data_IF_725214928645
#
_entry.id   IF_725214928645
#
_cell.length_a   1.000
_cell.length_b   1.000
_cell.length_c   1.000
_cell.angle_alpha   90.00
_cell.angle_beta   90.00
_cell.angle_gamma   90.00
#
_symmetry.space_group_name_H-M   'P 1'
#
loop_
_entity.id
_entity.type
_entity.pdbx_description
1 polymer ?
#
# COMPACT_ATOMS: atom_id res chain seq x y z
N UNK A 1 -21.51 -9.32 -17.92
CA UNK A 1 -20.86 -9.67 -16.99
C UNK A 1 -21.37 -9.00 -15.07
N UNK A 2 -21.89 -10.52 -14.33
CA UNK A 2 -22.42 -10.46 -13.17
C UNK A 2 -21.51 -10.25 -12.21
N UNK A 3 -21.82 -9.12 -11.30
CA UNK A 3 -21.20 -9.30 -10.18
C UNK A 3 -21.67 -9.52 -8.86
N UNK A 4 -21.12 -10.15 -7.55
CA UNK A 4 -21.94 -10.96 -6.22
C UNK A 4 -21.60 -9.25 -5.74
N UNK A 5 -22.13 -9.31 -4.51
CA UNK A 5 -22.67 -7.97 -3.70
C UNK A 5 -22.55 -8.21 -2.60
N UNK A 6 -21.90 -8.06 -1.90
CA UNK A 6 -21.94 -8.86 -0.22
C UNK A 6 -23.16 -7.75 0.34
N UNK A 7 -23.50 -8.70 1.44
CA UNK A 7 -24.89 -8.41 2.05
C UNK A 7 -23.94 -6.93 3.29
N UNK A 8 -25.00 -6.35 3.53
CA UNK A 8 -24.83 -5.15 4.29
C UNK A 8 -24.62 -5.62 6.12
N UNK A 9 -23.51 -5.23 7.09
CA UNK A 9 -22.77 -5.48 7.83
C UNK A 9 -23.61 -5.30 8.73
N UNK A 10 -23.50 -6.06 10.09
CA UNK A 10 -23.97 -5.45 11.40
C UNK A 10 -23.43 -4.70 12.05
N UNK A 11 -22.02 -4.71 12.25
CA UNK A 11 -20.78 -3.73 12.24
C UNK A 11 -20.00 -3.46 11.87
N UNK A 12 -19.47 -2.62 12.00
CA UNK A 12 -17.95 -2.32 11.61
C UNK A 12 -17.10 -1.61 12.35
N UNK A 13 -15.58 -2.13 12.36
CA UNK A 13 -14.77 -2.08 13.09
C UNK A 13 -13.56 -1.63 12.39
N UNK A 14 -13.17 -0.87 12.64
CA UNK A 14 -11.37 -0.47 11.71
C UNK A 14 -10.57 -0.13 13.10
N UNK A 15 -9.54 -0.88 12.76
CA UNK A 15 -8.34 -0.50 13.69
C UNK A 15 -7.51 0.19 12.74
N UNK A 16 -6.43 1.10 13.18
CA UNK A 16 -5.61 2.23 13.15
C UNK A 16 -4.45 1.50 13.55
N UNK A 17 -3.07 1.64 13.14
CA UNK A 17 -2.04 1.33 14.30
C UNK A 17 -0.82 1.50 13.65
N UNK A 18 -0.22 2.41 14.22
CA UNK A 18 0.90 3.68 14.17
C UNK A 18 2.10 2.67 13.85
N UNK A 19 2.75 2.26 13.41
CA UNK A 19 4.34 1.63 13.05
C UNK A 19 5.44 2.06 12.62
N UNK A 20 6.73 1.74 13.34
CA UNK A 20 8.01 2.28 12.73
C UNK A 20 8.05 1.17 11.60
N UNK A 21 9.27 1.93 11.00
CA UNK A 21 9.56 1.66 9.44
C UNK A 21 10.70 -0.29 9.74
N UNK A 22 10.82 -0.61 10.96
CA UNK A 22 11.53 -1.48 11.68
C UNK A 22 10.56 -2.67 12.19
N UNK A 23 9.11 -2.26 12.54
CA UNK A 23 8.25 -2.89 12.30
C UNK A 23 7.73 -3.81 11.42
N UNK A 24 7.82 -3.31 10.51
CA UNK A 24 7.09 -4.24 9.21
C UNK A 24 7.15 -5.47 9.23
N UNK A 25 8.36 -6.11 9.47
CA UNK A 25 8.32 -7.37 8.86
C UNK A 25 7.25 -8.29 10.60
N UNK A 26 7.52 -8.10 11.61
CA UNK A 26 6.48 -8.70 12.40
C UNK A 26 5.28 -8.53 12.35
N UNK A 27 4.85 -7.23 11.62
CA UNK A 27 3.44 -6.80 11.47
C UNK A 27 2.58 -7.97 10.68
N UNK A 28 3.47 -7.68 9.04
CA UNK A 28 3.25 -8.52 8.03
C UNK A 28 3.03 -9.81 8.58
N UNK A 29 3.82 -10.48 9.35
CA UNK A 29 3.56 -12.00 10.24
C UNK A 29 1.74 -11.64 10.76
N UNK A 30 2.04 -11.09 11.56
CA UNK A 30 1.21 -11.13 12.54
C UNK A 30 -0.50 -10.68 11.72
N UNK A 31 -0.17 -9.72 11.26
CA UNK A 31 -1.38 -9.98 10.19
C UNK A 31 -1.93 -11.11 9.13
N UNK A 32 -0.88 -11.88 8.52
CA UNK A 32 -0.90 -13.25 7.72
C UNK A 32 -1.32 -14.01 8.41
N UNK A 33 -0.98 -14.40 9.66
CA UNK A 33 -1.90 -14.97 10.70
C UNK A 33 -3.57 -14.30 11.32
N UNK A 34 -3.35 -13.38 11.51
CA UNK A 34 -4.92 -13.13 11.85
C UNK A 34 -5.56 -13.27 10.48
N UNK A 35 -4.83 -13.21 9.01
CA UNK A 35 -5.98 -13.19 7.84
C UNK A 35 -6.24 -14.84 7.83
N UNK A 36 -5.27 -15.93 8.09
CA UNK A 36 -5.22 -16.99 7.96
C UNK A 36 -6.23 -17.53 8.88
N UNK A 37 -6.67 -17.05 9.65
CA UNK A 37 -7.80 -17.77 11.15
C UNK A 37 -9.10 -16.85 10.91
N UNK A 38 -9.04 -16.04 9.73
CA UNK A 38 -9.90 -15.22 9.32
C UNK A 38 -10.46 -14.17 10.38
N UNK A 39 -10.19 -13.81 11.57
CA UNK A 39 -10.50 -12.81 12.40
C UNK A 39 -10.10 -11.67 11.68
N UNK A 40 -9.24 -11.22 10.88
CA UNK A 40 -10.19 -9.73 10.14
C UNK A 40 -10.19 -10.19 8.05
N UNK A 41 -12.00 -9.95 8.45
CA UNK A 41 -12.07 -10.11 7.19
C UNK A 41 -12.04 -9.11 6.37
N UNK A 42 -10.91 -8.01 5.90
CA UNK A 42 -10.86 -7.30 4.60
C UNK A 42 -9.75 -7.18 4.71
N UNK A 43 -9.17 -6.80 3.57
CA UNK A 43 -7.67 -6.54 3.75
C UNK A 43 -7.07 -5.74 3.92
N UNK A 44 -6.09 -5.70 4.99
CA UNK A 44 -5.29 -4.64 5.54
C UNK A 44 -4.33 -3.85 4.82
N UNK A 45 -4.38 -2.62 4.85
CA UNK A 45 -3.38 -1.89 3.90
C UNK A 45 -2.26 -1.01 4.80
N UNK A 46 -0.86 -1.29 4.41
CA UNK A 46 0.21 -0.67 5.07
C UNK A 46 0.33 0.27 3.87
N UNK A 47 0.86 1.15 4.59
CA UNK A 47 1.12 2.65 3.88
C UNK A 47 2.50 3.54 4.51
N UNK A 48 3.63 3.40 4.40
CA UNK A 48 4.39 4.42 4.26
C UNK A 48 3.63 6.06 4.78
N UNK A 49 4.96 6.91 5.19
CA UNK A 49 4.57 8.51 5.74
C UNK A 49 4.29 9.07 4.29
N UNK A 50 5.47 8.44 3.72
CA UNK A 50 4.65 9.92 1.89
C UNK A 50 3.44 9.54 1.59
N UNK A 51 3.12 8.42 1.48
CA UNK A 51 1.51 8.23 1.23
C UNK A 51 0.73 9.10 1.93
N UNK A 52 1.04 9.14 2.94
CA UNK A 52 -0.13 9.80 4.06
C UNK A 52 0.26 11.64 3.87
N UNK A 53 1.72 12.05 3.48
CA UNK A 53 1.86 13.58 3.18
C UNK A 53 0.88 13.28 1.62
N UNK A 54 1.44 12.60 0.53
CA UNK A 54 0.62 12.64 -0.64
C UNK A 54 -0.97 13.08 -0.58
N UNK A 55 -1.69 12.39 0.70
CA UNK A 55 -3.17 12.75 0.70
C UNK A 55 -2.94 14.16 1.50
N UNK A 56 -2.27 14.89 2.37
CA UNK A 56 -2.38 16.08 2.95
C UNK A 56 -1.61 17.23 1.95
N UNK A 57 -0.82 17.05 0.77
CA UNK A 57 -1.00 18.38 -0.25
C UNK A 57 0.02 17.77 -1.28
N UNK A 58 0.89 18.82 -1.69
CA UNK A 58 1.88 19.30 -3.16
C UNK A 58 3.10 19.17 -1.92
N UNK A 59 4.26 18.26 -2.62
CA UNK A 59 5.88 17.98 -2.15
C UNK A 59 6.41 19.07 -1.72
N UNK A 60 6.12 19.92 -2.15
CA UNK A 60 6.85 21.53 -2.25
C UNK A 60 6.29 22.19 -0.89
N UNK A 61 5.17 21.83 0.05
CA UNK A 61 4.63 22.26 0.98
C UNK A 61 5.52 21.14 2.35
N UNK A 62 6.37 19.84 1.87
CA UNK A 62 6.70 19.44 3.02
C UNK A 62 8.49 19.80 2.89
N UNK A 63 8.84 19.45 1.42
CA UNK A 63 9.99 19.73 1.05
C UNK A 63 10.30 19.86 -0.74
N UNK A 64 11.23 20.97 -0.53
CA UNK A 64 11.58 21.79 -1.68
C UNK A 64 12.88 21.45 -2.40
N UNK A 65 13.49 20.38 -2.10
CA UNK A 65 14.84 19.81 -2.66
C UNK A 65 14.59 19.09 -3.91
N UNK A 66 15.46 19.31 -4.76
CA UNK A 66 15.35 18.17 -6.19
C UNK A 66 15.42 16.81 -6.08
N UNK A 67 16.30 16.18 -4.95
CA UNK A 67 16.33 14.79 -4.98
C UNK A 67 14.78 14.41 -3.77
N UNK A 68 14.80 12.90 -3.90
CA UNK A 68 13.95 12.44 -3.06
C UNK A 68 14.01 12.89 -1.59
N UNK A 69 12.97 13.11 -0.47
CA UNK A 69 12.77 13.44 0.69
C UNK A 69 13.89 12.62 1.64
N UNK A 70 14.70 13.66 2.44
CA UNK A 70 15.98 12.64 2.95
C UNK A 70 15.03 11.81 4.57
N UNK A 71 15.57 10.83 5.40
CA UNK A 71 15.06 10.34 6.23
C UNK A 71 15.31 11.22 7.29
N UNK A 72 16.18 12.11 7.75
CA UNK A 72 16.01 13.24 8.72
C UNK A 72 14.77 14.43 8.57
N UNK A 73 14.22 14.65 7.32
CA UNK A 73 12.97 15.23 6.46
C UNK A 73 11.43 14.48 7.34
N UNK A 74 11.56 13.24 7.06
CA UNK A 74 10.73 12.22 7.47
C UNK A 74 10.48 12.05 8.36
N UNK A 75 11.85 12.18 9.58
CA UNK A 75 12.06 11.68 10.66
C UNK A 75 11.08 13.09 11.85
N UNK A 76 11.45 14.34 10.84
CA UNK A 76 10.64 15.69 11.50
C UNK A 76 9.18 15.79 11.48
N UNK A 77 8.95 15.62 9.94
CA UNK A 77 7.44 15.46 9.40
C UNK A 77 6.68 14.13 10.82
N UNK A 78 7.29 13.18 10.70
CA UNK A 78 6.53 12.40 11.31
C UNK A 78 6.23 12.80 12.82
N UNK A 79 7.17 13.61 13.68
CA UNK A 79 6.80 14.17 14.93
C UNK A 79 6.18 15.55 15.15
N UNK A 80 6.14 16.57 13.50
CA UNK A 80 4.74 17.97 13.56
C UNK A 80 4.18 16.97 13.33
N UNK A 81 3.78 15.82 12.12
CA UNK A 81 2.30 15.51 12.24
C UNK A 81 2.07 14.54 12.67
N UNK A 82 2.60 14.06 14.15
CA UNK A 82 2.09 13.01 14.19
C UNK A 82 1.59 11.73 13.27
N UNK A 83 2.28 11.47 12.58
CA UNK A 83 2.29 10.48 11.49
C UNK A 83 3.44 9.46 11.25
N UNK A 84 3.36 8.31 11.33
CA UNK A 84 4.21 6.84 11.18
C UNK A 84 3.39 6.52 10.39
N UNK A 85 4.34 5.11 9.35
CA UNK A 85 3.64 4.04 8.82
C UNK A 85 2.17 3.67 9.65
N UNK A 86 0.92 3.43 8.75
CA UNK A 86 0.31 3.33 8.77
C UNK A 86 -0.55 2.32 8.37
N UNK A 87 -0.94 1.33 9.26
CA UNK A 87 -1.53 0.11 8.95
C UNK A 87 -3.07 0.40 9.09
N UNK A 88 -3.89 0.13 8.19
CA UNK A 88 -5.69 0.38 8.41
C UNK A 88 -6.04 -1.40 8.07
N UNK A 89 -6.81 -1.78 9.36
CA UNK A 89 -7.26 -3.18 8.64
C UNK A 89 -9.19 -2.96 9.54
N UNK A 90 -9.94 -3.49 8.67
CA UNK A 90 -11.28 -3.23 9.35
C UNK A 90 -11.69 -5.29 9.35
N UNK A 91 -13.06 -5.15 10.40
CA UNK A 91 -13.34 -6.06 10.44
C UNK A 91 -15.30 -5.85 10.24
N UNK A 92 -16.05 -6.85 9.97
CA UNK A 92 -17.47 -7.07 9.58
C UNK A 92 -18.40 -8.06 10.52
N UNK A 93 -19.01 -7.73 11.19
CA UNK A 93 -19.70 -9.21 11.85
C UNK A 93 -19.56 -8.79 13.31
N UNK A 94 -19.71 -9.80 14.22
CA UNK A 94 -19.74 -9.88 15.69
C UNK A 94 -18.27 -9.18 16.18
N UNK A 95 -18.21 -7.79 16.36
CA UNK A 95 -16.51 -7.37 16.72
C UNK A 95 -16.51 -8.20 17.85
N UNK A 96 -15.44 -9.08 17.42
CA UNK A 96 -14.23 -8.83 19.15
C UNK A 96 -12.82 -8.14 18.54
N UNK A 97 -13.15 -7.14 19.30
CA UNK A 97 -11.83 -6.06 19.75
C UNK A 97 -10.54 -7.13 19.47
N UNK A 98 -9.74 -6.86 18.32
CA UNK A 98 -8.26 -7.55 18.12
C UNK A 98 -7.76 -7.58 19.32
N UNK A 99 -6.77 -7.80 20.01
CA UNK A 99 -6.22 -8.08 20.91
C UNK A 99 -4.92 -7.04 20.69
N UNK A 100 -4.48 -6.21 21.03
CA UNK A 100 -3.05 -5.17 21.11
C UNK A 100 -2.39 -5.84 20.79
N UNK A 101 -1.07 -5.78 19.33
CA UNK A 101 -0.39 -6.00 19.40
C UNK A 101 0.48 -5.23 20.44
N UNK A 102 1.53 -6.23 21.25
CA UNK A 102 2.45 -5.75 22.24
C UNK A 102 3.41 -4.65 21.71
N UNK A 103 3.42 -4.36 20.46
CA UNK A 103 4.20 -3.43 20.08
C UNK A 103 4.09 -2.17 19.38
N UNK A 104 2.43 -2.21 19.50
CA UNK A 104 1.81 -0.99 18.31
C UNK A 104 2.02 0.09 19.62
N UNK A 105 2.94 1.12 18.68
CA UNK A 105 3.15 2.44 19.26
C UNK A 105 1.84 2.86 19.40
N UNK A 106 0.82 3.20 19.00
CA UNK A 106 -0.14 3.84 19.00
C UNK A 106 -1.79 2.66 18.64
N UNK A 107 -2.57 2.06 19.06
CA UNK A 107 -3.42 1.66 18.17
C UNK A 107 -4.63 2.62 18.46
N UNK A 108 -5.41 2.83 16.85
CA UNK A 108 -6.79 3.50 17.27
C UNK A 108 -7.67 2.68 16.84
N UNK A 109 -8.53 2.02 17.48
CA UNK A 109 -9.91 1.51 16.78
C UNK A 109 -11.30 2.05 17.43
N UNK A 110 -11.87 2.21 16.51
CA UNK A 110 -13.17 2.73 16.49
C UNK A 110 -13.96 1.50 16.04
N UNK A 111 -15.07 1.52 16.75
CA UNK A 111 -16.61 0.80 16.19
C UNK A 111 -17.22 1.36 16.26
N UNK A 112 -18.37 1.03 14.69
CA UNK A 112 -19.16 1.68 14.69
C UNK A 112 -20.26 0.37 14.94
N UNK A 113 -21.45 0.21 15.83
CA UNK A 113 -23.24 0.00 15.66
C UNK A 113 -24.32 0.80 15.08
N UNK A 114 -25.19 -0.29 14.72
CA UNK A 114 -26.18 0.42 13.91
C UNK A 114 -27.07 0.99 14.67
N UNK A 115 -27.72 2.36 14.62
CA UNK A 115 -28.66 2.73 15.13
C UNK A 115 -29.24 2.10 16.34
N UNK A 116 -29.19 1.65 16.95
CA UNK A 116 -30.17 0.52 17.89
C UNK A 116 -31.26 1.44 18.47
N UNK A 117 -31.28 2.59 18.43
CA UNK A 117 -32.50 3.68 19.08
C UNK A 117 -33.07 4.38 18.50
N UNK A 118 -32.86 3.59 16.68
CA UNK A 118 -33.78 4.11 15.35
C UNK A 118 -34.18 2.79 15.36
N UNK A 119 -33.89 1.34 15.66
CA UNK A 119 -34.84 0.31 14.96
C UNK A 119 -33.94 -0.11 13.65
N UNK A 120 -32.42 -0.08 13.39
CA UNK A 120 -31.85 -0.39 12.51
C UNK A 120 -31.01 -1.58 12.92
N UNK A 121 -31.69 -2.63 12.17
CA UNK A 121 -30.54 -4.32 12.33
C UNK A 121 -29.24 -4.04 11.86
N UNK A 122 -28.83 -3.33 10.77
CA UNK A 122 -27.63 -3.39 9.79
C UNK A 122 -27.08 -1.90 10.00
N UNK A 123 -25.60 -1.85 9.87
CA UNK A 123 -25.18 -0.52 9.56
C UNK A 123 -25.12 0.09 8.26
N UNK A 124 -25.41 1.52 8.07
CA UNK A 124 -25.33 1.94 6.84
C UNK A 124 -23.96 2.39 6.60
N UNK A 125 -23.52 2.38 5.49
CA UNK A 125 -22.03 2.13 5.21
C UNK A 125 -21.41 3.61 5.13
N UNK A 126 -22.73 4.88 4.59
CA UNK A 126 -22.59 5.72 4.63
C UNK A 126 -22.34 7.22 6.30
N UNK A 127 -22.87 6.54 7.04
CA UNK A 127 -22.61 6.90 8.46
C UNK A 127 -21.67 7.08 8.66
N UNK A 128 -20.44 6.06 8.59
CA UNK A 128 -18.89 5.78 9.07
C UNK A 128 -18.27 6.72 8.24
N UNK A 129 -17.98 7.80 9.26
CA UNK A 129 -17.22 8.99 8.49
C UNK A 129 -15.87 8.62 7.58
N UNK A 130 -15.18 9.27 6.62
CA UNK A 130 -14.63 9.13 5.59
C UNK A 130 -13.63 8.94 6.22
N UNK A 131 -12.76 9.98 7.11
CA UNK A 131 -11.92 9.66 7.97
C UNK A 131 -11.51 8.47 8.38
N UNK A 132 -12.62 7.45 8.44
CA UNK A 132 -12.22 6.58 9.65
C UNK A 132 -12.57 5.12 8.53
N UNK A 133 -13.59 5.30 7.40
CA UNK A 133 -13.62 4.26 6.55
C UNK A 133 -13.20 4.20 5.56
N UNK A 134 -12.65 5.25 5.39
CA UNK A 134 -12.01 5.49 3.90
C UNK A 134 -12.95 4.80 2.61
N UNK A 135 -12.51 4.02 2.10
CA UNK A 135 -13.20 3.01 0.81
C UNK A 135 -13.36 1.72 1.41
N UNK A 136 -12.95 1.68 3.03
CA UNK A 136 -13.80 -0.25 3.49
C UNK A 136 -15.12 -0.75 3.42
N UNK A 137 -15.66 0.30 3.84
CA UNK A 137 -17.47 0.27 4.16
C UNK A 137 -17.88 -0.08 2.49
N UNK A 138 -17.07 0.42 1.08
CA UNK A 138 -17.79 0.23 -0.29
C UNK A 138 -18.31 1.59 -0.25
N UNK A 139 -18.17 2.54 0.08
CA UNK A 139 -18.78 3.68 -0.39
C UNK A 139 -17.79 4.23 -1.07
N UNK A 140 -17.75 5.05 -2.29
CA UNK A 140 -16.83 5.52 -3.08
C UNK A 140 -16.44 7.06 -2.98
N UNK A 141 -14.85 7.60 -3.29
CA UNK A 141 -14.97 8.62 -3.05
C UNK A 141 -13.70 9.23 -4.09
N UNK A 142 -13.70 10.34 -3.98
CA UNK A 142 -12.78 10.65 -4.92
C UNK A 142 -11.44 11.73 -4.20
N UNK A 143 -11.11 11.65 -2.63
CA UNK A 143 -10.74 12.38 -2.16
C UNK A 143 -9.18 11.60 -2.31
N UNK A 144 -8.72 10.37 -2.97
CA UNK A 144 -7.33 10.27 -3.20
C UNK A 144 -6.79 10.58 -4.55
N UNK A 145 -7.66 11.47 -5.29
CA UNK A 145 -7.07 12.30 -6.39
C UNK A 145 -6.00 13.01 -5.76
N UNK A 146 -6.34 13.86 -5.15
CA UNK A 146 -5.48 14.73 -4.66
C UNK A 146 -3.85 14.50 -4.65
N UNK A 147 -3.69 13.03 -4.38
CA UNK A 147 -2.71 12.75 -4.84
C UNK A 147 -1.52 13.02 -5.74
N UNK A 148 -2.41 12.86 -6.71
CA UNK A 148 -1.93 13.54 -7.97
C UNK A 148 -1.10 14.22 -8.21
N UNK A 149 -1.53 15.35 -7.43
CA UNK A 149 -1.45 16.74 -7.40
C UNK A 149 0.16 16.87 -6.51
N UNK A 150 0.80 15.55 -6.39
CA UNK A 150 2.06 15.45 -5.06
C UNK A 150 3.25 16.44 -6.20
N UNK A 151 3.50 16.04 -6.95
CA UNK A 151 4.77 16.75 -7.90
C UNK A 151 4.54 17.40 -8.53
N UNK A 152 3.50 17.48 -9.20
CA UNK A 152 3.14 18.82 -10.10
C UNK A 152 1.79 19.18 -9.85
N UNK A 153 0.86 20.59 -10.27
CA UNK A 153 -0.37 20.74 -10.59
C UNK A 153 -1.02 19.25 -12.03
N UNK A 154 -0.36 19.18 -12.90
CA UNK A 154 -0.64 18.01 -13.57
C UNK A 154 0.10 17.38 -13.70
N UNK A 155 0.32 15.83 -12.47
CA UNK A 155 0.33 15.31 -12.27
C UNK A 155 0.36 14.15 -12.77
N UNK A 156 1.07 13.50 -13.07
CA UNK A 156 0.79 11.95 -13.84
C UNK A 156 1.63 10.86 -12.50
N UNK A 157 0.54 9.67 -12.60
CA UNK A 157 1.22 8.67 -11.87
C UNK A 157 1.38 7.41 -12.44
N UNK A 158 2.38 6.76 -12.75
CA UNK A 158 2.86 5.28 -13.18
C UNK A 158 2.61 4.34 -11.93
N UNK A 159 2.24 3.25 -11.49
CA UNK A 159 2.09 2.25 -10.65
C UNK A 159 2.92 1.17 -11.57
N UNK A 160 3.88 0.33 -10.55
CA UNK A 160 4.51 -0.56 -10.67
C UNK A 160 3.70 -1.97 -9.30
N UNK A 161 3.09 -2.50 -9.94
CA UNK A 161 2.30 -3.63 -9.39
C UNK A 161 3.31 -4.63 -9.06
N UNK A 162 4.40 -4.70 -8.25
CA UNK A 162 5.27 -5.90 -8.17
C UNK A 162 4.13 -7.30 -7.98
N UNK A 163 4.67 -8.56 -8.04
CA UNK A 163 4.08 -9.88 -8.28
C UNK A 163 3.10 -9.68 -6.79
N UNK A 164 2.22 -11.13 -6.80
CA UNK A 164 2.09 -11.77 -5.14
C UNK A 164 3.37 -12.15 -4.65
N UNK A 165 4.01 -11.56 -3.18
CA UNK A 165 4.91 -11.94 -3.29
C UNK A 165 4.55 -13.35 -2.10
N UNK A 166 5.41 -14.20 -1.63
CA UNK A 166 5.18 -14.66 -0.30
C UNK A 166 4.56 -13.73 0.76
N UNK A 167 3.56 -14.52 1.88
CA UNK A 167 3.71 -13.17 2.80
C UNK A 167 4.77 -13.38 3.95
N UNK A 168 6.07 -13.38 3.52
CA UNK A 168 7.19 -13.33 4.45
C UNK A 168 7.78 -11.54 4.65
N UNK A 169 7.92 -11.30 5.49
CA UNK A 169 7.96 -9.85 6.14
C UNK A 169 9.39 -9.63 6.13
N UNK A 170 9.94 -10.58 5.92
CA UNK A 170 12.06 -10.07 5.61
C UNK A 170 11.38 -10.17 4.13
N UNK A 171 11.34 -10.99 3.51
CA UNK A 171 11.29 -10.44 1.65
C UNK A 171 10.59 -9.41 1.12
N UNK A 172 9.86 -8.92 2.18
CA UNK A 172 9.01 -7.75 1.52
C UNK A 172 9.58 -6.63 2.07
N UNK A 173 10.49 -6.54 3.31
CA UNK A 173 11.36 -5.53 3.81
C UNK A 173 12.92 -5.35 2.46
N UNK A 174 13.03 -6.76 2.54
CA UNK A 174 14.67 -6.24 1.70
C UNK A 174 14.17 -6.02 0.23
N UNK A 175 13.56 -6.04 -0.21
CA UNK A 175 12.53 -5.75 -1.29
C UNK A 175 12.23 -4.02 -1.33
N UNK A 176 11.38 -3.52 -0.19
CA UNK A 176 11.28 -2.40 -0.03
C UNK A 176 13.02 -1.08 0.33
N UNK A 177 14.19 -1.46 1.09
CA UNK A 177 15.03 -1.42 1.28
C UNK A 177 15.48 -0.83 -0.80
N UNK A 178 16.15 -1.65 -1.70
CA UNK A 178 16.16 -1.96 -2.79
C UNK A 178 15.20 -0.77 -4.04
N UNK A 179 14.26 -1.39 -3.57
CA UNK A 179 13.07 0.15 -3.98
C UNK A 179 13.17 1.20 -3.81
N UNK A 180 13.38 1.69 -2.48
CA UNK A 180 13.74 3.04 -2.06
C UNK A 180 15.00 3.21 -3.01
N UNK A 181 15.92 2.28 -2.57
CA UNK A 181 17.29 2.73 -2.81
C UNK A 181 17.51 3.35 -4.57
N UNK A 182 17.19 2.57 -5.37
CA UNK A 182 16.52 2.70 -6.67
C UNK A 182 15.90 4.16 -6.97
N UNK A 183 14.93 4.49 -6.25
CA UNK A 183 13.76 5.53 -6.57
C UNK A 183 14.95 6.80 -5.83
N UNK A 184 15.26 6.57 -4.73
CA UNK A 184 16.32 7.49 -4.04
C UNK A 184 17.27 8.33 -5.48
N UNK A 185 17.94 7.46 -6.43
CA UNK A 185 18.83 7.19 -7.10
C UNK A 185 18.30 8.19 -8.46
N UNK A 186 17.21 8.36 -8.59
CA UNK A 186 16.40 9.18 -9.55
C UNK A 186 16.22 10.32 -8.73
N UNK A 187 15.72 10.27 -7.90
CA UNK A 187 15.40 11.75 -7.23
C UNK A 187 13.72 11.83 -7.22
N UNK A 188 12.58 10.06 -6.94
CA UNK A 188 11.68 9.85 -7.01
C UNK A 188 11.66 9.85 -5.49
N UNK A 189 10.39 10.36 -4.82
CA UNK A 189 9.92 9.78 -3.64
C UNK A 189 9.40 8.44 -3.60
N UNK A 190 9.60 7.68 -2.55
CA UNK A 190 9.13 5.97 -2.36
C UNK A 190 7.92 5.63 -1.88
N UNK A 191 6.65 5.63 -2.67
CA UNK A 191 5.24 5.92 -1.88
C UNK A 191 5.37 4.35 -2.05
N UNK A 192 5.25 3.79 -1.20
CA UNK A 192 5.02 2.35 -0.73
C UNK A 192 3.52 2.14 -0.27
N UNK A 193 2.58 1.35 -1.25
CA UNK A 193 1.65 0.67 -0.61
C UNK A 193 1.32 -0.54 -0.48
N UNK A 194 1.33 -1.82 0.94
CA UNK A 194 1.30 -3.29 0.57
C UNK A 194 -0.50 -3.54 0.99
N UNK A 195 -0.69 -4.24 0.21
CA UNK A 195 -1.80 -5.12 0.43
C UNK A 195 -2.13 -6.72 0.81
N UNK A 196 -2.62 -6.63 2.02
CA UNK A 196 -2.35 -7.89 2.95
C UNK A 196 -3.43 -8.89 2.25
N UNK A 197 -3.08 -10.23 2.04
CA UNK A 197 -3.87 -10.95 1.41
C UNK A 197 -4.00 -12.43 1.96
N UNK A 198 -4.89 -13.33 2.42
CA UNK A 198 -5.01 -14.45 3.13
C UNK A 198 -3.38 -15.81 2.77
N UNK A 199 -3.05 -15.48 1.99
CA UNK A 199 -1.90 -16.26 0.57
C UNK A 199 -0.48 -15.83 -0.07
N UNK A 200 -1.10 -14.34 -0.82
CA UNK A 200 0.03 -13.64 -1.04
C UNK A 200 -0.14 -12.27 -0.22
N UNK A 201 0.82 -11.54 -0.52
CA UNK A 201 1.28 -10.45 -0.16
C UNK A 201 1.12 -9.26 -1.28
N UNK A 202 0.35 -8.65 -1.72
CA UNK A 202 0.28 -7.75 -2.93
C UNK A 202 1.23 -6.57 -2.42
N UNK A 203 2.40 -6.86 -2.41
CA UNK A 203 3.43 -6.04 -1.94
C UNK A 203 3.21 -4.85 -2.83
N UNK A 204 3.52 -3.38 -2.35
CA UNK A 204 3.74 -2.73 -3.02
C UNK A 204 3.24 -1.86 -4.76
N UNK A 205 1.87 -1.37 -4.70
CA UNK A 205 1.94 -0.65 -5.40
C UNK A 205 3.43 0.82 -5.11
N UNK A 206 4.00 0.83 -6.06
CA UNK A 206 5.19 1.82 -6.23
C UNK A 206 4.46 3.14 -6.53
N UNK A 207 3.93 4.10 -6.19
CA UNK A 207 3.16 5.38 -6.99
C UNK A 207 4.19 6.22 -7.42
N UNK A 208 4.75 5.98 -8.72
CA UNK A 208 5.74 6.62 -9.16
C UNK A 208 4.73 8.80 -9.63
N UNK A 209 4.91 9.41 -8.69
CA UNK A 209 4.51 10.59 -8.92
C UNK A 209 5.10 11.34 -9.89
N UNK A 210 4.64 12.10 -11.30
CA UNK A 210 5.79 12.83 -12.12
C UNK A 210 5.05 14.04 -12.24
N UNK A 211 5.79 14.60 -12.60
CA UNK A 211 5.04 15.33 -13.42
C UNK A 211 4.82 15.31 -15.30
N UNK A 212 3.71 15.88 -15.07
CA UNK A 212 3.52 15.89 -17.30
C UNK A 212 4.12 17.19 -18.10
N UNK A 213 3.93 17.91 -17.49
CA UNK A 213 4.55 18.89 -18.17
C UNK A 213 6.43 18.65 -18.74
N UNK A 214 6.94 18.39 -17.49
CA UNK A 214 8.43 17.94 -17.68
C UNK A 214 8.64 16.60 -18.02
N UNK A 215 9.47 16.92 -19.67
CA UNK A 215 10.01 15.61 -20.43
C UNK A 215 10.94 14.87 -19.75
N UNK A 216 11.93 15.15 -18.95
CA UNK A 216 13.00 14.75 -18.41
C UNK A 216 12.55 13.44 -17.47
N UNK A 217 11.18 14.52 -16.58
CA UNK A 217 11.15 13.99 -15.21
C UNK A 217 10.29 12.52 -15.88
N UNK A 218 9.09 12.52 -17.03
CA UNK A 218 8.75 11.28 -17.71
C UNK A 218 9.81 9.90 -18.04
N UNK A 219 10.52 10.92 -18.45
CA UNK A 219 11.84 9.76 -18.95
C UNK A 219 12.89 9.75 -17.87
N UNK A 220 12.55 10.11 -16.99
CA UNK A 220 13.79 9.40 -15.53
C UNK A 220 12.95 8.37 -14.88
N UNK A 221 11.01 8.64 -15.06
CA UNK A 221 10.08 7.90 -14.00
C UNK A 221 10.07 6.52 -15.34
N UNK A 222 10.24 6.68 -16.93
CA UNK A 222 10.37 5.48 -17.88
C UNK A 222 11.36 4.44 -17.08
N UNK A 223 12.48 5.23 -16.88
CA UNK A 223 13.56 4.46 -16.82
C UNK A 223 13.55 3.73 -15.56
N UNK A 224 13.16 4.42 -14.60
CA UNK A 224 13.19 4.03 -12.68
C UNK A 224 12.00 2.86 -13.22
N UNK A 225 11.09 3.02 -13.80
CA UNK A 225 9.80 1.30 -14.11
C UNK A 225 11.09 0.26 -14.64
N UNK A 226 11.47 1.00 -15.69
CA UNK A 226 11.83 -0.26 -16.35
C UNK A 226 13.50 -1.18 -15.20
N UNK A 227 14.23 -0.07 -14.52
CA UNK A 227 15.46 -0.74 -13.56
C UNK A 227 14.33 -1.67 -12.22
N UNK A 228 13.12 -1.13 -12.23
CA UNK A 228 12.24 -1.62 -10.68
C UNK A 228 11.45 -3.36 -11.27
N UNK A 229 11.26 -2.97 -12.33
CA UNK A 229 10.99 -4.24 -13.28
C UNK A 229 12.29 -5.41 -13.82
N UNK A 230 13.00 -4.33 -13.68
CA UNK A 230 14.35 -5.37 -14.17
C UNK A 230 14.80 -6.51 -12.24
N UNK A 231 14.59 -5.20 -11.26
CA UNK A 231 14.99 -5.63 -10.04
C UNK A 231 13.91 -7.10 -9.42
N UNK A 232 12.52 -6.90 -9.39
CA UNK A 232 11.92 -7.49 -9.66
C UNK A 232 12.11 -9.31 -10.41
N UNK A 233 12.41 -9.01 -11.42
CA UNK A 233 12.86 -10.16 -12.09
C UNK A 233 14.01 -10.80 -11.99
N UNK A 234 15.43 -10.13 -11.50
CA UNK A 234 15.94 -10.75 -10.72
C UNK A 234 15.73 -11.62 -9.83
N UNK A 235 14.88 -10.69 -8.93
CA UNK A 235 14.16 -11.82 -7.95
C UNK A 235 13.28 -12.74 -7.82
N UNK A 236 13.34 -12.96 -8.75
CA UNK A 236 12.19 -14.25 -9.16
C UNK A 236 10.97 -13.81 -9.40
N UNK A 237 10.46 -12.40 -9.36
CA UNK A 237 9.02 -11.42 -8.93
C UNK A 237 8.82 -10.77 -10.67
N UNK A 238 7.38 -11.75 -11.00
CA UNK A 238 6.22 -10.69 -11.94
C UNK A 238 5.37 -10.72 -11.61
N UNK A 239 5.30 -9.22 -12.55
CA UNK A 239 4.19 -8.30 -12.59
C UNK A 239 2.92 -8.58 -12.80
N UNK A 240 1.54 -8.17 -11.72
CA UNK A 240 -0.10 -8.72 -12.35
C UNK A 240 -0.62 -7.72 -13.08
N UNK A 241 0.17 -6.79 -13.20
CA UNK A 241 -0.44 -5.68 -13.97
C UNK A 241 0.36 -4.73 -14.56
N UNK A 242 0.64 -4.39 -15.99
CA UNK A 242 1.59 -2.95 -16.55
C UNK A 242 0.75 -2.43 -17.09
N UNK A 243 1.54 -0.79 -17.62
CA UNK A 243 1.27 0.25 -18.00
C UNK A 243 1.18 -0.44 -20.00
N UNK A 244 0.32 -0.02 -20.43
CA UNK A 244 0.16 0.18 -21.87
C UNK A 244 1.63 -0.06 -22.74
N UNK A 245 2.48 0.96 -22.66
CA UNK A 245 3.67 0.76 -23.22
C UNK A 245 4.95 -0.06 -22.29
N UNK A 246 4.74 -0.47 -21.47
CA UNK A 246 5.32 -1.38 -20.46
C UNK A 246 4.66 -2.97 -20.91
N UNK A 247 4.00 -3.18 -21.78
CA UNK A 247 2.96 -4.67 -21.81
C UNK A 247 4.13 -5.54 -22.53
N UNK A 248 4.85 -4.67 -24.12
CA UNK A 248 5.49 -5.38 -24.89
C UNK A 248 6.91 -6.07 -24.78
N UNK A 249 7.36 -4.90 -23.56
CA UNK A 249 8.65 -5.32 -23.05
C UNK A 249 8.65 -6.39 -21.88
N UNK A 250 7.33 -6.36 -21.12
CA UNK A 250 7.37 -8.01 -20.52
C UNK A 250 6.93 -9.06 -21.34
N UNK A 251 6.39 -9.27 -22.56
CA UNK A 251 6.28 -10.43 -23.02
C UNK A 251 7.22 -10.98 -23.82
N UNK A 252 8.57 -9.94 -24.29
CA UNK A 252 9.31 -10.09 -24.84
C UNK A 252 10.91 -10.36 -23.81
N UNK A 253 10.72 -10.00 -23.17
CA UNK A 253 11.91 -9.96 -21.87
C UNK A 253 11.34 -11.71 -20.98
N UNK A 254 9.98 -11.94 -21.16
CA UNK A 254 9.73 -13.41 -20.51
C UNK A 254 10.34 -14.45 -21.44
N UNK A 255 10.42 -14.24 -23.02
CA UNK A 255 10.98 -15.56 -23.78
C UNK A 255 12.50 -15.91 -23.79
N UNK A 256 13.14 -14.89 -22.66
CA UNK A 256 14.25 -14.77 -23.65
C UNK A 256 15.61 -15.37 -22.13
N UNK A 257 14.92 -15.96 -21.02
CA UNK A 257 15.69 -16.55 -20.08
C UNK A 257 15.45 -18.06 -19.75
N UNK A 258 16.13 -18.96 -19.90
CA UNK A 258 16.15 -19.83 -19.62
C UNK A 258 15.13 -20.31 -18.13
N UNK A 259 14.43 -21.08 -18.12
CA UNK A 259 13.71 -21.60 -16.70
C UNK A 259 14.51 -22.83 -16.07
N UNK A 260 15.94 -22.77 -15.67
CA UNK A 260 16.29 -23.65 -14.51
C UNK A 260 16.34 -23.34 -13.40
N UNK A 261 15.84 -22.65 -12.49
CA UNK A 261 16.09 -23.13 -11.34
C UNK A 261 14.85 -22.57 -10.30
N UNK A 262 13.53 -23.25 -10.74
CA UNK A 262 12.07 -23.03 -10.08
C UNK A 262 11.83 -24.85 -9.97
N UNK A 263 12.61 -25.95 -9.89
CA UNK A 263 12.38 -27.35 -10.19
C UNK A 263 12.59 -27.71 -8.77
N UNK A 264 13.25 -27.05 -7.55
CA UNK A 264 13.68 -27.51 -6.81
C UNK A 264 13.33 -27.52 -5.09
N UNK A 265 12.10 -26.83 -5.43
CA UNK A 265 11.00 -26.53 -4.08
C UNK A 265 10.09 -27.06 -3.78
N UNK A 266 9.16 -27.97 -4.81
CA UNK A 266 8.21 -29.01 -4.91
C UNK A 266 8.39 -30.54 -4.80
N UNK A 267 9.91 -30.58 -3.96
CA UNK A 267 9.74 -31.91 -3.25
C UNK A 267 10.46 -31.83 -2.54
N UNK A 268 9.43 -32.38 -1.34
CA UNK A 268 9.72 -32.76 0.09
C UNK A 268 7.94 -32.86 1.16
#
# INVERSE_FOLDING_TARGET
>A
MTLLSSPMPLSFFMCRIALLETDLVQMVDIFRDLLQHDVIQNHPVIGNILRELGKRGTRSKWYDGKGAIPDWRLEELEKELNLSWRLSASTTGAVKKPSEPSRARKLRGNTYYPGISKGEKFLDAATVPYSDSWMQTGVPSMAPIVSIQYRGLDGGRISIPPPPFPTDGRASLDWYYEAKKICGEFGFDFMARLHLYQRHLRAHLIMIYFDRTDQEDKTAANILFVKLVLMARKAGYGEYRAHIDTWIWWLTSMTLAPMTKARAAFQC
#
